data_IF_769644954928
#
_entry.id   IF_769644954928
#
_cell.length_a   1.000
_cell.length_b   1.000
_cell.length_c   1.000
_cell.angle_alpha   90.00
_cell.angle_beta   90.00
_cell.angle_gamma   90.00
#
_symmetry.space_group_name_H-M   'P 1'
#
loop_
_entity.id
_entity.type
_entity.pdbx_description
1 polymer ?
#
# COMPACT_ATOMS: atom_id res chain seq x y z
N UNK A 1 -14.76 33.42 -3.27
CA UNK A 1 -14.60 32.74 -2.27
C UNK A 1 -14.95 31.61 -2.27
N UNK A 2 -14.84 30.53 -3.10
CA UNK A 2 -15.42 29.06 -3.31
C UNK A 2 -14.22 28.37 -3.65
N UNK A 3 -13.52 27.98 -2.66
CA UNK A 3 -12.15 27.17 -2.63
C UNK A 3 -12.51 25.83 -1.53
N UNK A 4 -13.64 25.12 -1.18
CA UNK A 4 -13.47 24.33 -0.08
C UNK A 4 -14.34 22.99 -0.87
N UNK A 5 -15.32 23.13 -2.13
CA UNK A 5 -16.10 21.84 -2.62
C UNK A 5 -14.88 21.45 -3.59
N UNK A 6 -14.33 22.23 -4.38
CA UNK A 6 -13.46 22.07 -5.70
C UNK A 6 -12.03 21.24 -5.03
N UNK A 7 -11.80 21.56 -3.70
CA UNK A 7 -10.85 20.61 -3.30
C UNK A 7 -11.13 18.91 -2.91
N UNK A 8 -12.18 18.89 -2.56
CA UNK A 8 -12.66 17.32 -2.42
C UNK A 8 -12.53 17.06 -3.36
N UNK A 9 -12.83 17.24 -4.21
CA UNK A 9 -13.15 16.71 -5.55
C UNK A 9 -12.06 16.44 -6.39
N UNK A 10 -11.49 17.01 -6.29
CA UNK A 10 -9.70 16.83 -6.88
C UNK A 10 -9.21 15.99 -6.17
N UNK A 11 -9.22 15.74 -4.52
CA UNK A 11 -8.56 15.06 -3.68
C UNK A 11 -9.43 13.32 -4.24
N UNK A 12 -10.70 13.58 -4.35
CA UNK A 12 -11.42 12.19 -4.65
C UNK A 12 -10.94 11.86 -6.25
N UNK A 13 -10.80 12.51 -6.82
CA UNK A 13 -10.70 12.39 -8.46
C UNK A 13 -8.87 11.95 -8.05
N UNK A 14 -8.21 12.36 -7.43
CA UNK A 14 -6.67 11.61 -7.25
C UNK A 14 -6.87 10.42 -6.71
N UNK A 15 -8.13 9.85 -5.62
CA UNK A 15 -7.78 8.39 -5.00
C UNK A 15 -8.51 7.62 -5.84
N UNK A 16 -9.75 7.88 -7.10
CA UNK A 16 -10.39 6.98 -7.38
C UNK A 16 -9.50 6.88 -8.43
N UNK A 17 -8.66 7.52 -9.25
CA UNK A 17 -7.32 7.31 -10.88
C UNK A 17 -6.45 6.61 -9.79
N UNK A 18 -5.54 6.93 -9.03
CA UNK A 18 -4.73 6.30 -8.19
C UNK A 18 -5.14 4.76 -7.76
N UNK A 19 -6.49 4.51 -7.17
CA UNK A 19 -7.00 3.22 -7.10
C UNK A 19 -6.99 2.66 -8.46
N UNK A 20 -7.75 3.14 -9.87
CA UNK A 20 -7.79 2.52 -10.53
C UNK A 20 -5.93 2.04 -11.17
N UNK A 21 -5.44 2.92 -11.15
CA UNK A 21 -3.45 2.47 -11.51
C UNK A 21 -3.29 1.05 -11.04
N UNK A 22 -3.41 1.21 -9.34
CA UNK A 22 -2.97 0.42 -8.35
C UNK A 22 -3.93 -1.06 -8.60
N UNK A 23 -4.86 -1.03 -9.45
CA UNK A 23 -5.48 -2.18 -9.61
C UNK A 23 -5.11 -2.78 -10.96
N UNK A 24 -5.02 -2.08 -11.56
CA UNK A 24 -4.40 -2.08 -13.23
C UNK A 24 -2.74 -2.44 -13.66
N UNK A 25 -1.99 -2.23 -12.18
CA UNK A 25 -0.74 -2.23 -12.22
C UNK A 25 -0.03 -1.17 -12.54
N UNK A 26 -0.57 -0.36 -13.35
CA UNK A 26 0.16 1.10 -14.49
C UNK A 26 0.54 2.17 -13.36
N UNK A 27 1.25 1.82 -12.43
CA UNK A 27 2.10 2.78 -11.99
C UNK A 27 3.36 3.50 -12.98
N UNK A 28 3.48 4.84 -13.29
CA UNK A 28 4.49 5.23 -13.33
C UNK A 28 6.15 5.39 -12.83
N UNK A 29 6.69 5.16 -13.38
CA UNK A 29 8.54 4.93 -12.31
C UNK A 29 8.12 3.39 -10.91
N UNK A 30 7.50 2.31 -11.07
CA UNK A 30 7.19 1.57 -10.87
C UNK A 30 8.65 1.07 -10.58
N UNK A 31 9.81 0.66 -9.58
CA UNK A 31 10.89 -0.29 -9.09
C UNK A 31 10.80 -1.47 -10.07
N UNK A 32 11.99 -1.58 -10.39
CA UNK A 32 11.99 -3.37 -11.28
C UNK A 32 12.23 -3.82 -10.00
N UNK A 33 11.43 -5.20 -9.75
CA UNK A 33 11.91 -6.19 -8.57
C UNK A 33 10.27 -5.74 -7.41
N UNK A 34 9.46 -4.43 -8.05
CA UNK A 34 8.46 -4.57 -6.84
C UNK A 34 7.52 -6.09 -6.65
N UNK A 35 7.02 -5.95 -5.44
CA UNK A 35 7.26 -4.53 -4.19
C UNK A 35 8.75 -4.69 -3.61
N UNK A 36 9.32 -5.25 -3.85
CA UNK A 36 10.61 -4.39 -3.34
C UNK A 36 11.40 -3.60 -4.62
N UNK A 37 12.80 -3.41 -4.61
CA UNK A 37 13.46 -3.18 -5.85
C UNK A 37 14.86 -4.03 -6.18
N UNK A 38 15.43 -3.92 -7.38
CA UNK A 38 17.03 -4.49 -7.96
C UNK A 38 17.81 -3.33 -7.45
N UNK A 39 18.86 -3.99 -7.02
CA UNK A 39 19.84 -3.00 -6.91
C UNK A 39 21.06 -3.79 -7.51
N UNK A 40 22.15 -2.81 -7.86
CA UNK A 40 23.21 -3.67 -8.64
C UNK A 40 24.65 -3.38 -7.56
N UNK A 41 24.76 -4.84 -7.72
CA UNK A 41 25.86 -5.49 -6.84
C UNK A 41 27.31 -4.85 -7.35
N UNK A 42 27.88 -4.85 -6.63
CA UNK A 42 29.65 -4.54 -6.52
C UNK A 42 30.26 -5.19 -8.02
N UNK A 43 29.40 -6.47 -8.83
CA UNK A 43 30.21 -6.41 -9.56
C UNK A 43 28.78 -6.39 -10.80
N UNK A 44 28.55 -5.45 -10.74
CA UNK A 44 27.30 -5.05 -11.78
C UNK A 44 26.34 -6.05 -12.35
N UNK A 45 25.83 -6.99 -11.21
CA UNK A 45 24.63 -7.75 -11.75
C UNK A 45 23.46 -7.78 -10.75
N UNK A 46 22.11 -6.94 -11.16
CA UNK A 46 21.32 -7.36 -10.53
C UNK A 46 20.50 -8.05 -9.55
N UNK A 47 20.61 -7.73 -8.37
CA UNK A 47 19.87 -8.43 -7.14
C UNK A 47 18.82 -7.65 -6.25
N UNK A 48 17.94 -8.72 -5.71
CA UNK A 48 16.31 -8.04 -5.00
C UNK A 48 17.05 -7.18 -3.76
N UNK A 49 17.06 -6.64 -3.70
CA UNK A 49 16.98 -6.08 -2.59
C UNK A 49 15.89 -5.60 -1.42
N UNK A 50 15.99 -6.06 -0.26
CA UNK A 50 14.39 -5.53 0.54
C UNK A 50 14.83 -4.54 1.26
N UNK A 51 15.83 -3.85 0.88
CA UNK A 51 15.96 -2.30 1.77
C UNK A 51 14.56 -1.18 1.59
N UNK A 52 14.66 0.11 2.53
CA UNK A 52 13.67 1.06 2.13
C UNK A 52 13.99 1.50 0.59
N UNK A 53 13.13 1.88 0.21
CA UNK A 53 13.23 2.77 -0.94
C UNK A 53 11.81 3.44 -0.97
N UNK A 54 11.82 4.71 -2.23
CA UNK A 54 10.55 5.85 -2.17
C UNK A 54 10.97 6.13 -3.86
N UNK A 55 10.03 6.29 -4.65
CA UNK A 55 9.83 6.67 -5.66
C UNK A 55 8.23 7.55 -6.13
N UNK A 56 7.80 8.46 -6.76
CA UNK A 56 6.96 9.07 -7.47
C UNK A 56 6.14 8.62 -8.54
N UNK A 57 5.17 8.93 -8.23
CA UNK A 57 3.68 8.77 -8.95
C UNK A 57 3.29 9.85 -9.42
N UNK A 58 2.94 10.53 -10.89
CA UNK A 58 2.44 11.81 -11.24
C UNK A 58 0.89 11.28 -11.78
N UNK A 59 -0.12 11.76 -10.97
CA UNK A 59 -1.53 11.49 -11.55
C UNK A 59 -1.95 12.93 -12.00
N UNK A 60 -2.31 12.53 -13.29
CA UNK A 60 -3.49 14.01 -13.92
C UNK A 60 -4.91 13.76 -13.47
N UNK A 61 -5.21 15.45 -13.30
CA UNK A 61 -6.27 15.59 -12.58
C UNK A 61 -6.91 16.74 -13.36
N UNK A 62 -8.23 16.69 -13.32
CA UNK A 62 -9.27 17.85 -13.94
C UNK A 62 -9.53 18.67 -13.14
N UNK A 63 -8.71 20.04 -13.30
CA UNK A 63 -8.53 21.10 -12.34
C UNK A 63 -10.13 22.56 -13.06
N UNK A 64 -11.00 22.05 -13.58
CA UNK A 64 -11.70 22.80 -14.10
C UNK A 64 -12.13 23.33 -15.80
N UNK A 65 -12.63 24.08 -16.49
CA UNK A 65 -13.09 24.67 -17.59
C UNK A 65 -11.69 25.61 -17.63
N UNK A 66 -11.19 25.72 -19.10
CA UNK A 66 -9.91 27.00 -19.45
C UNK A 66 -10.90 28.18 -20.10
N UNK A 67 -10.70 29.37 -19.57
CA UNK A 67 -11.30 30.34 -21.10
C UNK A 67 -11.17 30.47 -21.95
N UNK A 68 -10.71 28.95 -22.70
CA UNK A 68 -10.80 28.38 -23.84
C UNK A 68 -11.91 27.03 -24.22
N UNK A 69 -12.53 26.87 -22.96
CA UNK A 69 -13.53 25.72 -23.10
C UNK A 69 -12.56 24.14 -22.98
N UNK A 70 -11.16 24.27 -22.71
CA UNK A 70 -10.39 23.26 -22.74
C UNK A 70 -10.51 22.49 -21.27
N UNK A 71 -10.95 21.32 -21.07
CA UNK A 71 -10.41 20.77 -19.74
C UNK A 71 -8.71 21.26 -19.18
N UNK A 72 -8.44 22.06 -18.06
CA UNK A 72 -7.23 22.37 -17.31
C UNK A 72 -7.10 21.36 -16.42
N UNK A 73 -5.58 20.93 -16.92
CA UNK A 73 -5.34 19.57 -16.62
C UNK A 73 -4.18 20.21 -15.14
N UNK A 74 -4.16 19.22 -14.09
CA UNK A 74 -2.93 19.54 -13.16
C UNK A 74 -2.25 17.61 -12.93
N UNK A 75 -0.83 17.94 -12.46
CA UNK A 75 -0.49 17.01 -12.22
C UNK A 75 -0.18 16.87 -10.82
N UNK A 76 -0.89 16.31 -10.24
CA UNK A 76 -0.41 16.02 -8.78
C UNK A 76 0.31 14.52 -8.52
N UNK A 77 1.74 14.78 -7.86
CA UNK A 77 2.46 13.64 -7.26
C UNK A 77 2.14 13.15 -6.08
N UNK A 78 2.41 11.79 -6.04
CA UNK A 78 1.96 11.22 -5.09
C UNK A 78 3.40 10.52 -4.77
N UNK A 79 3.99 10.11 -3.58
CA UNK A 79 5.02 9.24 -3.42
C UNK A 79 4.48 7.76 -2.67
N UNK A 80 5.49 6.91 -3.25
CA UNK A 80 5.01 5.75 -2.71
C UNK A 80 6.62 5.28 -2.36
N UNK A 81 6.38 4.87 -0.78
CA UNK A 81 7.51 4.53 -0.22
C UNK A 81 7.36 2.75 0.25
N UNK A 82 8.45 2.33 0.65
CA UNK A 82 9.21 1.09 1.18
C UNK A 82 9.78 1.50 2.02
N UNK A 83 9.26 0.92 3.52
CA UNK A 83 10.13 0.82 4.95
C UNK A 83 10.45 -0.10 5.06
N UNK A 84 12.17 -0.86 5.42
CA UNK A 84 12.03 -2.24 5.68
C UNK A 84 12.04 -2.51 7.09
N UNK A 85 11.90 -3.46 7.82
CA UNK A 85 12.04 -3.72 9.33
C UNK A 85 13.61 -3.21 10.01
N UNK A 86 13.18 -2.85 10.69
CA UNK A 86 14.27 -2.44 12.13
C UNK A 86 14.88 -3.72 12.93
N UNK A 87 14.19 -4.54 12.87
CA UNK A 87 13.69 -5.66 13.97
C UNK A 87 13.15 -6.52 13.55
N UNK A 88 13.34 -8.18 13.66
CA UNK A 88 13.47 -9.34 13.23
C UNK A 88 11.80 -9.47 13.34
N UNK A 89 10.85 -8.86 14.19
CA UNK A 89 9.45 -8.71 14.52
C UNK A 89 8.75 -7.92 14.19
N UNK A 90 9.79 -6.91 13.36
CA UNK A 90 9.25 -5.55 12.27
C UNK A 90 8.40 -6.05 10.85
N UNK A 91 7.92 -4.64 10.19
CA UNK A 91 6.70 -4.76 9.18
C UNK A 91 8.02 -4.28 8.39
N UNK A 92 7.82 -5.20 6.72
CA UNK A 92 7.64 -3.97 5.43
C UNK A 92 6.50 -3.32 5.38
N UNK A 93 6.83 -2.26 5.45
CA UNK A 93 5.88 -1.02 5.50
C UNK A 93 5.55 -0.04 3.97
N UNK A 94 5.06 -0.89 2.98
CA UNK A 94 4.41 0.26 1.95
C UNK A 94 3.68 1.07 2.30
N UNK A 95 3.71 2.56 1.94
CA UNK A 95 2.89 3.88 2.15
C UNK A 95 2.73 4.37 0.67
N UNK A 96 1.79 4.56 0.84
CA UNK A 96 1.49 5.78 0.05
C UNK A 96 1.12 7.64 0.54
N UNK A 97 1.86 8.45 0.13
CA UNK A 97 2.14 10.05 0.55
C UNK A 97 1.55 10.70 -0.92
N UNK A 98 0.63 11.41 -0.55
CA UNK A 98 0.11 12.81 -1.05
C UNK A 98 0.68 14.10 -0.85
N UNK A 99 1.59 14.62 -1.65
CA UNK A 99 1.87 15.86 -1.32
C UNK A 99 0.98 17.03 -1.27
N UNK A 100 0.99 17.53 -0.09
CA UNK A 100 -0.05 18.86 -0.37
C UNK A 100 -0.19 19.84 -1.61
N UNK A 101 -1.40 20.46 -2.26
CA UNK A 101 -1.27 20.46 -3.73
C UNK A 101 -0.42 22.38 -2.88
N UNK A 102 0.56 22.62 -4.10
CA UNK A 102 1.47 23.57 -4.34
C UNK A 102 0.18 24.85 -4.58
N UNK A 103 -0.99 25.39 -4.52
CA UNK A 103 -1.49 26.32 -5.25
C UNK A 103 -1.74 27.47 -4.01
N UNK A 104 -1.22 28.60 -4.56
CA UNK A 104 -0.85 29.63 -3.94
C UNK A 104 -0.91 29.84 -2.22
N UNK A 105 -0.07 28.79 -1.47
CA UNK A 105 0.34 29.36 -0.44
C UNK A 105 1.62 29.56 -0.84
N UNK A 106 2.37 30.53 -1.02
CA UNK A 106 4.13 30.86 -0.39
C UNK A 106 4.32 29.89 1.09
N UNK A 107 4.90 28.92 0.96
CA UNK A 107 5.59 28.16 2.39
C UNK A 107 6.39 29.37 2.60
N UNK A 108 6.51 30.26 3.38
CA UNK A 108 7.60 31.07 4.15
C UNK A 108 7.94 30.36 5.41
N UNK A 109 8.60 29.43 5.14
CA UNK A 109 9.22 28.55 5.71
C UNK A 109 8.13 27.29 6.30
N UNK A 110 9.20 26.09 5.88
CA UNK A 110 9.63 24.81 6.62
C UNK A 110 8.08 23.81 6.63
N UNK A 111 8.19 22.88 5.40
CA UNK A 111 7.40 21.80 5.26
C UNK A 111 5.73 21.21 5.05
N UNK A 112 5.80 21.20 3.72
CA UNK A 112 4.00 20.90 3.74
C UNK A 112 4.00 19.72 4.25
N UNK A 113 2.75 19.28 4.82
CA UNK A 113 2.67 17.84 5.62
C UNK A 113 2.44 16.58 4.27
N UNK A 114 3.23 15.96 4.64
CA UNK A 114 2.93 14.70 3.68
C UNK A 114 1.51 13.92 4.07
N UNK A 115 0.61 14.11 3.69
CA UNK A 115 -0.39 13.06 4.37
C UNK A 115 -0.04 11.24 3.84
N UNK A 116 -0.77 10.73 4.50
CA UNK A 116 -0.20 9.55 4.62
C UNK A 116 -1.58 8.88 3.77
N UNK A 117 -2.14 8.25 2.92
CA UNK A 117 -3.41 7.88 1.89
C UNK A 117 -4.02 6.42 2.33
N UNK A 118 -2.62 5.41 2.37
CA UNK A 118 -2.88 4.12 2.31
C UNK A 118 -1.49 3.77 2.90
N UNK A 119 -1.46 2.42 3.85
CA UNK A 119 -0.12 1.95 4.25
C UNK A 119 -0.74 0.28 4.50
N UNK A 120 -0.33 -0.58 3.98
CA UNK A 120 0.42 -2.08 4.11
C UNK A 120 1.31 -2.63 4.72
N UNK A 121 1.14 -3.33 5.57
CA UNK A 121 2.24 -3.92 6.52
C UNK A 121 2.38 -5.80 6.16
N UNK A 122 3.79 -5.77 5.75
CA UNK A 122 3.77 -7.58 5.80
C UNK A 122 4.73 -7.54 7.17
N UNK A 123 4.23 -8.58 7.99
CA UNK A 123 5.12 -8.82 8.82
C UNK A 123 6.74 -9.50 8.34
N UNK A 124 7.83 -8.96 9.42
CA UNK A 124 8.80 -10.03 8.97
C UNK A 124 8.99 -11.27 9.43
N UNK A 125 8.11 -11.57 10.68
CA UNK A 125 8.21 -13.13 10.24
C UNK A 125 7.70 -14.19 9.66
N UNK A 126 7.47 -13.52 8.49
CA UNK A 126 6.98 -14.03 6.87
C UNK A 126 7.71 -14.49 6.22
N UNK A 127 9.30 -13.79 6.41
CA UNK A 127 10.51 -14.14 5.56
C UNK A 127 10.97 -15.66 5.31
N UNK A 128 11.25 -16.13 4.45
CA UNK A 128 11.30 -17.48 3.97
C UNK A 128 10.35 -18.56 4.16
N UNK A 129 8.74 -17.96 4.53
CA UNK A 129 7.95 -18.61 3.98
C UNK A 129 7.24 -18.10 2.34
N UNK A 130 6.59 -19.40 2.04
CA UNK A 130 6.17 -19.72 0.94
C UNK A 130 5.19 -18.16 0.71
N UNK A 131 4.50 -18.07 1.09
CA UNK A 131 4.26 -16.56 0.88
C UNK A 131 4.83 -15.47 0.65
N UNK A 132 6.22 -15.31 1.71
CA UNK A 132 6.80 -14.56 1.16
C UNK A 132 7.41 -14.60 -0.25
N UNK A 133 8.07 -15.70 -0.47
CA UNK A 133 8.38 -15.73 -2.16
C UNK A 133 6.75 -15.40 -2.95
N UNK A 134 6.14 -15.60 -2.68
CA UNK A 134 4.65 -15.27 -3.49
C UNK A 134 4.56 -14.12 -3.55
N UNK A 135 4.63 -13.31 -2.29
CA UNK A 135 5.04 -11.87 -2.48
C UNK A 135 5.85 -11.22 -3.49
N UNK A 136 7.05 -11.77 -3.39
CA UNK A 136 8.08 -11.48 -4.11
C UNK A 136 7.99 -11.61 -5.64
N UNK A 137 7.15 -13.04 -6.19
CA UNK A 137 6.99 -12.64 -7.73
C UNK A 137 5.81 -12.10 -8.00
N UNK A 138 5.03 -12.09 -7.30
CA UNK A 138 3.55 -11.44 -7.52
C UNK A 138 3.11 -10.10 -6.57
N UNK A 139 3.87 -8.73 -7.20
CA UNK A 139 3.40 -7.52 -6.91
C UNK A 139 1.88 -7.20 -6.70
N UNK A 140 1.27 -7.85 -7.27
CA UNK A 140 0.20 -7.30 -7.59
C UNK A 140 -0.99 -7.30 -6.01
N UNK A 141 -0.49 -8.73 -4.84
CA UNK A 141 -1.17 -8.35 -3.63
C UNK A 141 -0.69 -6.97 -2.92
N UNK A 142 0.29 -6.62 -2.99
CA UNK A 142 0.55 -5.38 -2.34
C UNK A 142 0.33 -4.31 -3.07
N UNK A 143 -0.14 -4.58 -4.12
CA UNK A 143 -0.72 -2.82 -4.99
C UNK A 143 -2.15 -3.32 -4.94
N UNK A 144 -2.96 -4.29 -4.66
CA UNK A 144 -4.23 -4.36 -4.26
C UNK A 144 -4.64 -4.29 -3.48
N UNK A 145 -3.70 -4.47 -2.28
CA UNK A 145 -3.62 -3.95 -1.17
C UNK A 145 -3.81 -2.81 -0.73
N UNK A 146 -2.52 -1.76 -1.24
CA UNK A 146 -2.37 -0.87 -1.15
C UNK A 146 -4.06 -0.17 -1.75
N UNK A 147 -4.26 -0.56 -3.40
CA UNK A 147 -5.69 -0.47 -3.28
C UNK A 147 -6.75 -0.25 -2.50
N UNK A 148 -7.35 -0.85 -1.80
CA UNK A 148 -8.07 -1.49 -0.51
C UNK A 148 -7.70 -0.73 0.41
N UNK A 149 -6.90 -0.20 0.77
CA UNK A 149 -6.26 0.45 1.98
C UNK A 149 -6.61 1.77 1.57
N UNK A 150 -6.22 2.17 0.11
CA UNK A 150 -6.86 4.18 -0.21
C UNK A 150 -8.42 3.88 -0.13
N UNK A 151 -9.14 2.86 -0.71
CA UNK A 151 -10.51 3.10 -1.04
C UNK A 151 -11.48 3.05 0.37
N UNK A 152 -10.66 2.28 1.62
CA UNK A 152 -11.48 2.19 2.33
C UNK A 152 -10.83 2.92 3.50
N UNK A 153 -10.28 3.67 3.56
CA UNK A 153 -8.90 4.57 4.70
C UNK A 153 -8.66 3.35 5.90
N UNK A 154 -8.44 2.23 5.83
CA UNK A 154 -7.89 0.93 6.71
C UNK A 154 -6.35 0.73 6.12
N UNK A 155 -5.90 0.92 7.51
CA UNK A 155 -4.44 0.17 7.30
C UNK A 155 -5.01 -1.44 7.24
N UNK A 156 -3.84 -1.88 5.87
CA UNK A 156 -3.27 -3.53 6.01
C UNK A 156 -2.45 -4.20 6.62
N UNK A 157 -2.70 -4.84 7.29
CA UNK A 157 -1.74 -5.70 8.25
C UNK A 157 -1.68 -7.09 7.78
N UNK A 158 -0.56 -7.98 6.85
CA UNK A 158 -0.25 -9.11 6.15
C UNK A 158 0.23 -9.93 7.68
N UNK A 159 -0.02 -10.69 8.25
CA UNK A 159 1.09 -11.80 9.37
C UNK A 159 0.53 -12.99 9.18
N UNK A 160 1.74 -13.61 9.79
CA UNK A 160 0.71 -15.41 10.51
C UNK A 160 0.11 -14.80 11.48
N UNK A 161 -0.90 -15.87 11.34
CA UNK A 161 -1.92 -15.96 12.40
C UNK A 161 -1.23 -16.86 13.70
N UNK A 162 -1.16 -16.49 15.02
CA UNK A 162 -0.87 -16.29 16.60
C UNK A 162 -2.15 -17.39 17.20
N UNK A 163 -1.74 -17.70 18.27
CA UNK A 163 -2.64 -18.32 19.18
C UNK A 163 -4.19 -16.67 19.75
N UNK A 164 -3.17 -15.81 19.70
CA UNK A 164 -4.35 -14.79 20.29
C UNK A 164 -4.93 -13.73 19.06
N UNK A 165 -4.60 -13.66 18.38
CA UNK A 165 -4.79 -13.69 17.03
C UNK A 165 -6.41 -14.57 16.53
N UNK A 166 -6.15 -15.58 17.10
CA UNK A 166 -7.28 -16.88 16.77
C UNK A 166 -8.13 -16.67 17.65
N UNK A 167 -7.73 -16.62 18.92
CA UNK A 167 -8.69 -16.10 20.18
C UNK A 167 -9.97 -15.30 20.03
N UNK A 168 -8.92 -14.14 19.43
CA UNK A 168 -9.65 -12.79 19.72
C UNK A 168 -10.58 -12.85 18.25
N UNK A 169 -10.63 -13.29 17.36
CA UNK A 169 -11.20 -13.59 15.58
C UNK A 169 -12.32 -14.70 16.43
N UNK A 170 -12.44 -15.58 17.01
CA UNK A 170 -13.30 -16.53 17.71
C UNK A 170 -13.83 -16.07 18.27
N UNK A 171 -13.62 -15.54 19.29
CA UNK A 171 -14.79 -14.56 20.20
C UNK A 171 -15.92 -13.21 19.35
N UNK A 172 -15.07 -12.58 18.65
CA UNK A 172 -15.69 -11.10 17.42
C UNK A 172 -16.79 -12.02 16.50
N UNK A 173 -16.78 -13.71 16.28
CA UNK A 173 -17.57 -13.82 15.18
C UNK A 173 -18.33 -15.47 15.62
N UNK A 174 -18.21 -15.92 16.54
CA UNK A 174 -18.65 -17.21 17.33
C UNK A 174 -18.62 -18.65 16.82
N UNK A 175 -17.47 -18.37 15.31
CA UNK A 175 -17.15 -19.24 14.51
C UNK A 175 -16.05 -19.06 14.17
N UNK A 176 -14.43 -19.25 14.46
CA UNK A 176 -13.35 -19.16 13.98
C UNK A 176 -12.75 -19.89 12.42
N UNK A 177 -12.75 -18.86 11.00
CA UNK A 177 -12.06 -19.52 10.01
C UNK A 177 -10.69 -19.60 9.85
N UNK A 178 -9.61 -19.33 11.06
CA UNK A 178 -8.58 -18.69 10.81
C UNK A 178 -7.83 -20.20 12.06
N UNK A 179 -7.23 -20.67 11.19
CA UNK A 179 -6.16 -21.37 12.13
C UNK A 179 -4.29 -20.56 12.68
N UNK A 180 -4.31 -21.52 13.55
CA UNK A 180 -2.73 -20.99 13.92
C UNK A 180 -1.59 -21.28 12.46
N UNK A 181 -1.23 -20.48 12.20
CA UNK A 181 0.03 -20.62 11.10
C UNK A 181 -0.54 -20.12 9.71
N UNK A 182 -1.89 -19.93 9.50
CA UNK A 182 -2.79 -19.51 8.57
C UNK A 182 -2.23 -17.79 8.42
N UNK A 183 -2.13 -17.43 6.88
CA UNK A 183 -1.86 -15.60 6.77
C UNK A 183 -3.36 -15.29 6.79
N UNK A 184 -2.87 -13.88 7.44
CA UNK A 184 -4.74 -13.40 7.50
C UNK A 184 -3.75 -12.23 6.88
N UNK A 185 -4.69 -11.72 6.20
CA UNK A 185 -5.02 -9.96 6.27
C UNK A 185 -6.04 -9.06 7.09
N UNK A 186 -5.43 -8.20 7.63
CA UNK A 186 -6.24 -7.47 8.84
C UNK A 186 -6.62 -6.40 8.67
N UNK A 187 -7.69 -5.62 8.09
CA UNK A 187 -8.06 -4.25 8.13
C UNK A 187 -7.98 -3.67 9.32
N UNK A 188 -7.43 -2.13 9.54
CA UNK A 188 -7.07 -1.52 10.83
C UNK A 188 -8.05 -0.28 10.88
N UNK A 189 -9.36 0.19 10.77
CA UNK A 189 -9.79 1.99 10.58
C UNK A 189 -8.62 2.87 11.12
N UNK A 190 -9.78 3.97 10.83
CA UNK A 190 -9.63 4.88 11.98
C UNK A 190 -9.70 4.86 13.05
N UNK A 191 -10.30 4.41 13.65
CA UNK A 191 -10.97 3.93 15.18
C UNK A 191 -10.68 2.90 15.87
N UNK A 192 -9.17 2.29 15.26
CA UNK A 192 -8.48 1.51 15.44
C UNK A 192 -9.34 0.12 15.47
N UNK A 193 -10.11 -0.17 15.28
CA UNK A 193 -10.99 -1.49 15.07
C UNK A 193 -10.69 -2.22 14.06
N UNK A 194 -10.28 -3.47 14.29
CA UNK A 194 -9.51 -4.44 13.36
C UNK A 194 -10.82 -5.64 12.85
N UNK A 195 -10.81 -5.84 11.56
CA UNK A 195 -11.45 -6.43 10.56
C UNK A 195 -10.82 -7.36 9.94
N UNK A 196 -10.58 -9.00 10.05
CA UNK A 196 -10.42 -9.84 9.21
C UNK A 196 -10.78 -9.46 7.66
N UNK A 197 -9.89 -9.23 6.92
CA UNK A 197 -10.25 -8.87 5.53
C UNK A 197 -10.30 -10.42 4.79
N UNK A 198 -9.22 -11.37 5.03
CA UNK A 198 -8.82 -12.56 3.63
C UNK A 198 -8.10 -13.62 4.85
N UNK A 199 -8.13 -14.55 4.47
CA UNK A 199 -7.64 -15.40 5.46
C UNK A 199 -6.96 -16.36 4.11
N UNK A 200 -5.99 -16.98 4.10
CA UNK A 200 -4.85 -18.00 3.43
C UNK A 200 -4.59 -19.31 4.06
N UNK A 201 -5.10 -20.15 4.15
CA UNK A 201 -4.85 -21.44 4.95
C UNK A 201 -3.99 -22.46 4.56
N UNK A 202 -3.45 -22.74 5.98
CA UNK A 202 -2.03 -22.94 5.38
C UNK A 202 -1.94 -24.43 4.44
N UNK A 203 -3.30 -24.99 4.34
CA UNK A 203 -3.45 -26.08 3.56
C UNK A 203 -2.82 -25.45 2.23
N UNK A 204 -3.94 -24.50 1.50
CA UNK A 204 -3.73 -24.20 0.12
C UNK A 204 -2.65 -23.50 -0.41
N UNK A 205 -2.04 -22.88 1.10
CA UNK A 205 -0.63 -22.07 1.20
C UNK A 205 0.35 -23.13 0.36
N UNK A 206 0.26 -24.61 0.99
CA UNK A 206 1.44 -25.85 0.62
C UNK A 206 1.28 -26.27 -0.49
N UNK A 207 -0.14 -26.15 -0.85
CA UNK A 207 -0.81 -26.71 -2.37
C UNK A 207 -0.55 -25.85 -3.37
N UNK A 208 -0.19 -24.20 -3.57
CA UNK A 208 -0.08 -23.61 -4.37
C UNK A 208 0.98 -23.06 -4.72
N UNK A 209 1.69 -23.00 -3.12
CA UNK A 209 2.85 -22.10 -3.47
C UNK A 209 4.14 -22.98 -2.44
N UNK A 210 3.82 -24.24 -2.19
CA UNK A 210 4.99 -25.14 -1.41
C UNK A 210 5.65 -26.18 -2.37
N UNK A 211 5.29 -25.71 -3.92
CA UNK A 211 5.96 -26.55 -4.98
C UNK A 211 7.48 -25.90 -5.82
N UNK A 212 8.25 -25.90 -4.63
CA UNK A 212 9.67 -25.59 -5.40
C UNK A 212 10.84 -26.85 -4.64
#
# INVERSE_FOLDING_TARGET
MLLSSDWSDTVLQVKTRLQNDLNHGVLSNLPMGFPFHHVVDGRGRGRLSFGSYEFDHDVHVDIGPSMYGQPQQAIQRVRFSLSAPTHPDGYYVWRISTLAFSGAYRPSQGYTPNTVDAQVQLSAGLVGSPYFHFIQTNPRTILRSLAISLGHTVKITIRRADQQLVANVAYARGTCPVAVGDIVHMGTNTENQQQLLLVLDSQTMARKYGGV
#
